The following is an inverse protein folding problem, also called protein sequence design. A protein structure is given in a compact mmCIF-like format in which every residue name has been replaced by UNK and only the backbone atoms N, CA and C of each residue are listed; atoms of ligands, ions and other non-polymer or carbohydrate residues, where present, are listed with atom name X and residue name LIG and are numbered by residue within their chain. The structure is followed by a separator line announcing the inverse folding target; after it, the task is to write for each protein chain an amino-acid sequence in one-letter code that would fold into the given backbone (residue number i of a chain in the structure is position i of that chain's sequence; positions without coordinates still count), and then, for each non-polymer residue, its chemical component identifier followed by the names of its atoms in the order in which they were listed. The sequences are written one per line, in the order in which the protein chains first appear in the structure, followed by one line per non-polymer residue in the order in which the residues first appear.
data_IF_364891334874
#
_entry.id   IF_364891334874
#
_cell.length_a   1.000
_cell.length_b   1.000
_cell.length_c   1.000
_cell.angle_alpha   90.00
_cell.angle_beta   90.00
_cell.angle_gamma   90.00
#
_symmetry.space_group_name_H-M   'P 1'
#
loop_
_entity.id
_entity.type
_entity.pdbx_description
1 polymer ?
#
# COMPACT_ATOMS: atom_id res chain seq x y z
N UNK A 1 3.91 5.18 20.06
CA UNK A 1 3.66 6.04 18.79
C UNK A 1 3.27 7.84 19.15
N UNK A 2 3.51 8.45 18.78
CA UNK A 2 3.71 10.55 19.03
C UNK A 2 1.63 10.65 19.34
N UNK A 3 1.52 11.02 20.46
CA UNK A 3 0.35 12.02 19.91
C UNK A 3 -0.02 12.67 19.06
N UNK A 4 1.01 13.36 18.23
CA UNK A 4 1.47 14.88 17.53
C UNK A 4 0.98 13.87 16.02
N UNK A 5 1.56 12.76 15.86
CA UNK A 5 1.50 11.69 14.37
C UNK A 5 -0.19 11.19 14.52
N UNK A 6 -0.79 10.89 15.91
CA UNK A 6 -2.20 10.31 15.74
C UNK A 6 -3.26 11.62 15.39
N UNK A 7 -2.66 12.96 15.46
CA UNK A 7 -3.59 14.37 14.68
C UNK A 7 -3.51 14.56 13.79
N UNK A 8 -2.50 14.59 13.45
CA UNK A 8 -1.87 14.76 11.85
C UNK A 8 -2.53 13.79 11.03
N UNK A 9 -2.54 12.37 11.77
CA UNK A 9 -3.56 11.26 10.75
C UNK A 9 -4.44 11.44 10.66
N UNK A 10 -5.42 11.72 11.63
CA UNK A 10 -6.97 12.81 11.89
C UNK A 10 -7.54 13.01 10.89
N UNK A 11 -6.51 14.57 11.28
CA UNK A 11 -6.13 15.58 10.07
C UNK A 11 -6.08 14.79 8.55
N UNK A 12 -5.18 14.18 7.94
CA UNK A 12 -5.23 13.81 6.83
C UNK A 12 -6.59 13.23 6.23
N UNK A 13 -7.02 12.17 7.04
CA UNK A 13 -8.29 11.48 7.19
C UNK A 13 -9.65 12.25 6.30
N UNK A 14 -9.40 12.95 7.28
CA UNK A 14 -10.42 13.81 7.45
C UNK A 14 -10.96 14.92 6.00
N UNK A 15 -9.71 15.02 5.79
CA UNK A 15 -9.47 16.18 4.51
C UNK A 15 -9.26 15.36 3.10
N UNK A 16 -8.94 14.05 3.29
CA UNK A 16 -9.27 12.92 2.06
C UNK A 16 -10.94 13.03 2.23
N UNK A 17 -11.40 12.98 3.22
CA UNK A 17 -12.88 12.66 3.14
C UNK A 17 -13.49 13.72 2.76
N UNK A 18 -13.09 14.79 2.74
CA UNK A 18 -13.42 16.08 2.17
C UNK A 18 -13.35 16.63 0.98
N UNK A 19 -12.10 15.90 0.24
CA UNK A 19 -11.43 16.20 -1.03
C UNK A 19 -10.64 16.80 -1.26
N UNK A 20 -10.17 16.90 0.13
CA UNK A 20 -8.95 18.27 0.16
C UNK A 20 -7.75 17.21 -0.19
N UNK A 21 -8.08 16.07 -0.19
CA UNK A 21 -6.46 15.25 -0.79
C UNK A 21 -6.64 13.87 -1.06
N UNK A 22 -5.59 13.67 -1.97
CA UNK A 22 -5.73 12.66 -2.96
C UNK A 22 -5.72 11.46 -2.17
N UNK A 23 -6.74 9.82 -2.92
CA UNK A 23 -6.94 9.15 -2.32
C UNK A 23 -5.78 8.34 -1.86
N UNK A 24 -4.82 8.55 -2.56
CA UNK A 24 -3.52 7.38 -2.01
C UNK A 24 -2.61 8.18 -0.88
N UNK A 25 -3.05 8.94 -1.04
CA UNK A 25 -2.47 10.10 0.50
C UNK A 25 -3.20 9.70 1.28
N UNK A 26 -4.69 9.81 1.44
CA UNK A 26 -5.67 9.22 2.47
C UNK A 26 -5.78 7.79 3.36
N UNK A 27 -5.27 6.98 2.36
CA UNK A 27 -5.25 5.61 2.51
C UNK A 27 -3.72 5.22 2.96
N UNK A 28 -3.21 6.09 2.78
CA UNK A 28 -1.42 5.61 3.48
C UNK A 28 -1.58 5.98 5.22
N UNK A 29 -2.09 7.26 5.11
CA UNK A 29 -2.34 7.86 6.40
C UNK A 29 -2.90 6.77 7.06
N UNK A 30 -4.54 6.35 6.76
CA UNK A 30 -5.27 5.76 7.29
C UNK A 30 -4.65 4.20 7.48
N UNK A 31 -4.18 3.54 6.78
CA UNK A 31 -3.10 2.27 7.24
C UNK A 31 -1.92 2.27 7.38
N UNK A 32 -1.11 3.56 8.25
CA UNK A 32 -0.01 3.62 8.13
C UNK A 32 1.12 3.28 7.70
N UNK A 33 0.87 3.42 6.48
CA UNK A 33 1.96 3.07 5.29
C UNK A 33 2.54 4.37 4.96
N UNK A 34 3.67 5.00 4.55
CA UNK A 34 4.57 5.47 4.17
C UNK A 34 3.79 6.47 3.07
N UNK A 35 3.32 7.26 2.27
CA UNK A 35 2.62 7.43 1.50
C UNK A 35 3.72 7.41 0.06
N UNK A 36 2.96 7.09 -0.96
CA UNK A 36 4.24 7.29 -2.61
C UNK A 36 4.63 8.67 -2.94
N UNK A 37 3.47 9.56 -2.80
CA UNK A 37 3.85 10.80 -2.83
C UNK A 37 4.14 11.92 -1.51
N UNK A 38 5.32 11.55 -1.11
CA UNK A 38 5.35 12.26 0.85
C UNK A 38 5.45 13.91 0.26
N UNK A 39 5.42 14.57 1.44
CA UNK A 39 6.01 16.21 1.17
C UNK A 39 6.39 16.41 2.90
N UNK A 40 6.67 16.99 3.64
CA UNK A 40 7.45 17.67 4.26
C UNK A 40 6.91 17.18 5.86
N UNK A 41 5.42 16.84 5.92
CA UNK A 41 4.74 16.38 7.02
C UNK A 41 5.15 14.46 7.21
N UNK A 42 5.15 14.09 6.30
CA UNK A 42 5.38 12.76 5.69
C UNK A 42 6.88 12.47 6.56
N UNK A 43 7.59 13.11 6.07
CA UNK A 43 9.09 13.00 6.29
C UNK A 43 9.26 13.38 7.87
N UNK A 44 8.36 14.75 8.46
CA UNK A 44 8.56 14.92 10.15
C UNK A 44 8.13 13.92 11.10
N UNK A 45 7.38 12.71 10.33
CA UNK A 45 6.88 11.87 10.93
C UNK A 45 7.42 10.44 10.57
N UNK A 46 8.54 10.22 9.39
CA UNK A 46 9.05 9.18 8.62
C UNK A 46 8.82 7.59 9.98
N UNK A 47 9.39 7.65 10.76
CA UNK A 47 9.55 6.89 12.08
C UNK A 47 8.50 6.04 13.04
N UNK A 48 6.75 7.35 12.47
CA UNK A 48 6.04 6.32 12.85
C UNK A 48 4.93 5.55 11.97
N UNK A 49 5.44 5.42 11.20
CA UNK A 49 4.81 4.48 9.93
C UNK A 49 5.21 3.14 10.36
N UNK A 50 4.32 2.79 10.29
CA UNK A 50 4.41 0.86 10.51
C UNK A 50 5.05 0.32 9.49
N UNK A 51 4.45 0.71 7.82
CA UNK A 51 5.69 0.27 6.99
C UNK A 51 5.83 1.50 6.55
N UNK A 52 7.64 2.01 6.48
CA UNK A 52 8.48 2.49 5.90
C UNK A 52 8.43 2.60 4.66
N UNK A 53 9.17 3.83 4.12
CA UNK A 53 9.55 4.22 3.16
C UNK A 53 10.12 2.90 1.98
N UNK A 54 11.18 2.37 2.51
CA UNK A 54 12.25 1.61 2.71
C UNK A 54 11.47 -0.25 2.50
N UNK A 55 10.80 -0.64 2.82
CA UNK A 55 9.48 -1.72 3.16
C UNK A 55 8.66 -1.43 2.00
N UNK A 56 8.59 -0.19 1.55
CA UNK A 56 7.22 -0.35 0.85
C UNK A 56 7.85 -0.23 -0.88
N UNK A 57 9.15 0.53 -0.78
CA UNK A 57 9.84 0.66 -1.91
C UNK A 57 10.22 -0.92 -2.40
N UNK A 58 11.05 -1.31 -1.78
CA UNK A 58 11.47 -3.16 -1.81
C UNK A 58 10.19 -3.88 -2.30
N UNK A 59 8.91 -3.76 -2.08
CA UNK A 59 7.84 -4.28 -2.46
C UNK A 59 7.41 -4.25 -4.00
N UNK A 60 7.41 -2.74 -4.34
CA UNK A 60 7.30 -2.06 -5.67
C UNK A 60 8.21 -2.58 -6.23
N UNK A 61 9.72 -2.23 -6.20
CA UNK A 61 10.88 -2.86 -6.73
C UNK A 61 10.50 -4.68 -7.76
N UNK A 62 10.10 -5.58 -6.50
CA UNK A 62 9.89 -6.75 -6.72
C UNK A 62 8.63 -6.76 -7.74
N UNK A 63 7.89 -6.28 -7.40
CA UNK A 63 6.49 -6.26 -8.26
C UNK A 63 6.89 -5.55 -9.77
N UNK A 64 7.46 -4.28 -10.04
CA UNK A 64 8.68 -3.80 -11.02
C UNK A 64 9.59 -4.65 -11.69
N UNK A 65 10.12 -5.23 -11.11
CA UNK A 65 11.06 -6.39 -11.59
C UNK A 65 10.38 -7.45 -12.12
N UNK A 66 9.42 -8.05 -11.83
CA UNK A 66 8.74 -9.20 -12.22
C UNK A 66 7.27 -9.00 -13.60
N UNK A 67 7.11 -7.73 -13.40
CA UNK A 67 6.36 -6.73 -14.12
C UNK A 67 6.96 -6.55 -15.58
N UNK A 68 8.30 -6.14 -15.20
CA UNK A 68 9.13 -5.99 -16.48
C UNK A 68 9.59 -7.06 -17.10
N UNK A 69 9.54 -8.43 -16.44
CA UNK A 69 9.69 -9.64 -16.77
C UNK A 69 9.15 -10.32 -17.60
N UNK A 70 7.97 -9.45 -18.14
CA UNK A 70 6.34 -10.02 -18.39
C UNK A 70 5.99 -11.67 -17.52
N UNK A 71 6.51 -11.71 -16.22
CA UNK A 71 5.76 -12.42 -15.17
C UNK A 71 4.77 -12.24 -14.29
N UNK A 72 3.70 -12.70 -14.53
CA UNK A 72 3.04 -12.26 -13.42
C UNK A 72 3.06 -12.71 -11.92
N UNK A 73 3.37 -11.75 -11.52
CA UNK A 73 4.07 -11.79 -9.89
C UNK A 73 2.86 -12.72 -9.45
N UNK A 74 2.96 -13.76 -8.29
CA UNK A 74 1.34 -13.75 -7.62
C UNK A 74 1.89 -13.43 -6.19
N UNK A 75 1.29 -13.44 -5.27
CA UNK A 75 0.97 -12.96 -4.09
C UNK A 75 1.66 -13.69 -3.29
N UNK A 76 1.76 -14.94 -3.17
CA UNK A 76 2.63 -15.98 -2.45
C UNK A 76 4.01 -15.60 -2.89
N UNK A 77 4.72 -15.38 -4.14
CA UNK A 77 6.19 -14.78 -4.44
C UNK A 77 6.75 -13.70 -3.90
N UNK A 78 5.63 -12.71 -3.05
CA UNK A 78 5.89 -11.68 -2.58
C UNK A 78 5.69 -12.60 -1.05
N UNK A 79 4.96 -13.53 -0.28
CA UNK A 79 5.55 -13.68 1.10
C UNK A 79 6.58 -14.57 1.28
N UNK A 80 7.24 -14.98 -0.07
CA UNK A 80 8.76 -15.44 0.14
C UNK A 80 9.64 -14.59 0.22
N UNK A 81 9.36 -13.28 0.59
CA UNK A 81 10.32 -12.23 0.79
C UNK A 81 10.84 -12.48 1.76
N UNK A 82 10.53 -12.62 2.67
CA UNK A 82 11.43 -13.15 4.35
C UNK A 82 12.65 -13.52 3.98
N UNK A 83 13.56 -13.96 3.16
CA UNK A 83 14.90 -13.51 3.04
C UNK A 83 15.80 -12.11 2.85
N UNK A 84 15.08 -11.54 2.58
CA UNK A 84 15.50 -9.68 2.69
C UNK A 84 15.72 -9.57 4.24
N UNK A 85 14.96 -9.96 5.20
CA UNK A 85 15.07 -9.56 6.32
C UNK A 85 13.48 -8.72 6.42
N UNK A 86 13.12 -8.11 5.95
CA UNK A 86 11.93 -7.30 6.15
C UNK A 86 10.96 -8.00 6.51
N UNK A 87 10.05 -8.63 7.33
CA UNK A 87 8.98 -9.28 8.11
C UNK A 87 7.87 -8.09 7.53
N UNK A 88 7.28 -8.22 6.73
CA UNK A 88 5.56 -7.57 6.31
C UNK A 88 4.64 -8.92 6.53
N UNK A 89 3.63 -8.88 7.16
CA UNK A 89 3.59 -9.96 7.32
C UNK A 89 1.79 -9.49 5.47
N UNK A 90 0.97 -10.71 6.08
CA UNK A 90 0.12 -11.04 4.38
C UNK A 90 -0.92 -9.59 4.39
N UNK A 91 -1.25 -9.11 5.46
CA UNK A 91 -2.23 -7.86 5.45
C UNK A 91 -1.36 -6.49 5.21
N UNK A 92 -0.16 -6.54 5.76
CA UNK A 92 1.03 -5.38 5.50
C UNK A 92 0.65 -5.76 3.97
N UNK A 93 1.07 -6.72 3.31
CA UNK A 93 1.31 -6.45 1.59
C UNK A 93 0.34 -6.39 0.97
N UNK A 94 -0.92 -7.30 1.54
CA UNK A 94 -2.64 -6.62 0.94
C UNK A 94 -2.51 -4.92 0.76
N UNK A 95 -2.26 -4.65 1.91
CA UNK A 95 -2.35 -3.10 2.01
C UNK A 95 -1.22 -2.42 1.21
N UNK A 96 -0.27 -2.62 0.85
CA UNK A 96 1.05 -1.90 -0.13
C UNK A 96 0.31 -1.85 -1.58
N UNK A 97 0.24 -3.45 -1.60
CA UNK A 97 -0.36 -3.64 -3.04
C UNK A 97 -1.27 -2.83 -3.44
N UNK A 98 -2.53 -2.65 -2.58
CA UNK A 98 -3.71 -1.38 -2.82
C UNK A 98 -2.76 -0.27 -2.27
N UNK A 99 -2.11 0.31 -2.23
CA UNK A 99 -1.47 1.49 -2.22
C UNK A 99 -1.10 2.27 -3.70
N UNK A 100 -0.58 1.01 -4.35
CA UNK A 100 0.12 1.20 -5.50
C UNK A 100 -1.24 1.17 -6.45
N UNK A 101 -2.24 0.26 -6.21
CA UNK A 101 -3.49 0.67 -7.33
C UNK A 101 -4.39 1.64 -7.35
N UNK A 102 -4.22 2.18 -5.83
CA UNK A 102 -4.63 3.43 -5.69
C UNK A 102 -3.96 4.66 -6.57
N UNK A 103 -2.77 4.66 -6.33
CA UNK A 103 -1.61 5.27 -7.01
C UNK A 103 -1.52 5.50 -8.71
N UNK A 104 -2.41 4.56 -9.23
CA UNK A 104 -2.11 3.81 -10.43
C UNK A 104 -0.56 3.56 -11.07
N UNK A 105 0.58 2.76 -10.05
CA UNK A 105 1.78 2.45 -10.46
C UNK A 105 2.23 1.19 -11.36
N UNK A 106 0.81 0.27 -11.65
CA UNK A 106 0.89 -0.38 -12.45
C UNK A 106 -0.05 -1.04 -13.59
N UNK A 107 -0.14 -1.64 -14.29
CA UNK A 107 -1.62 -1.71 -15.33
C UNK A 107 -2.33 -2.82 -14.20
N UNK A 108 -3.31 -2.44 -14.50
CA UNK A 108 -5.20 -3.47 -14.61
C UNK A 108 -4.71 -4.99 -14.71
N UNK A 109 -3.55 -5.22 -15.54
CA UNK A 109 -3.58 -6.80 -15.83
C UNK A 109 -2.29 -7.71 -14.92
N UNK A 110 -1.48 -6.72 -14.12
CA UNK A 110 -0.79 -7.34 -12.64
C UNK A 110 -1.93 -7.68 -11.59
N UNK A 111 -2.44 -6.47 -11.51
CA UNK A 111 -3.64 -6.36 -10.36
C UNK A 111 -4.93 -7.56 -10.38
N UNK A 112 -5.35 -7.96 -11.61
CA UNK A 112 -6.14 -8.59 -12.17
C UNK A 112 -5.30 -10.13 -11.79
N UNK A 113 -3.84 -10.46 -12.05
CA UNK A 113 -3.05 -11.35 -12.03
C UNK A 113 -2.85 -11.80 -10.42
N UNK A 114 -2.68 -10.88 -9.40
CA UNK A 114 -2.67 -10.93 -8.36
C UNK A 114 -3.99 -11.10 -7.62
N UNK A 115 -4.95 -11.21 -7.88
CA UNK A 115 -5.95 -11.42 -7.14
C UNK A 115 -7.02 -12.68 -7.88
N UNK A 116 -6.35 -13.27 -8.83
CA UNK A 116 -7.08 -14.30 -9.33
C UNK A 116 -7.01 -15.47 -8.90
N UNK A 117 -7.90 -16.56 -9.17
CA UNK A 117 -7.96 -17.72 -7.98
C UNK A 117 -6.89 -18.85 -7.94
N UNK A 118 -6.58 -18.73 -6.68
CA UNK A 118 -5.21 -19.70 -6.35
C UNK A 118 -4.40 -18.86 -6.61
N UNK A 119 -4.21 -17.38 -6.72
CA UNK A 119 -2.77 -16.65 -6.85
C UNK A 119 -2.53 -15.85 -5.58
N UNK A 120 -3.49 -15.76 -4.68
CA UNK A 120 -3.28 -14.91 -3.39
C UNK A 120 -4.30 -15.30 -2.45
N UNK A 121 -4.45 -14.64 -1.12
CA UNK A 121 -5.09 -15.37 -0.27
C UNK A 121 -6.39 -14.68 -0.49
N UNK A 122 -7.66 -14.85 0.51
CA UNK A 122 -9.11 -14.08 0.39
C UNK A 122 -9.37 -12.71 0.42
N UNK A 123 -7.98 -12.25 1.40
CA UNK A 123 -8.01 -11.06 1.74
C UNK A 123 -7.41 -9.93 0.38
N UNK A 124 -6.83 -10.70 -0.35
CA UNK A 124 -6.47 -10.01 -1.67
C UNK A 124 -7.56 -9.84 -2.56
N UNK A 125 -8.78 -10.40 -2.77
CA UNK A 125 -9.61 -10.26 -3.82
C UNK A 125 -10.38 -8.82 -3.64
N UNK A 126 -10.12 -8.05 -2.88
CA UNK A 126 -10.40 -6.28 -3.30
C UNK A 126 -9.08 -5.30 -3.95
N UNK A 127 -8.18 -6.07 -4.09
CA UNK A 127 -7.07 -5.05 -4.44
C UNK A 127 -7.03 -4.27 -5.55
N UNK A 128 -8.12 -5.51 -6.42
CA UNK A 128 -8.19 -4.48 -7.89
C UNK A 128 -9.65 -3.78 -8.10
N UNK A 129 -10.27 -3.58 -6.84
CA UNK A 129 -11.92 -2.48 -6.76
C UNK A 129 -11.36 -1.01 -7.31
N UNK A 130 -12.04 -0.30 -7.90
CA UNK A 130 -11.68 0.85 -7.20
C UNK A 130 -12.02 1.27 -5.68
N UNK A 131 -11.45 2.78 -5.42
CA UNK A 131 -10.74 3.07 -4.41
C UNK A 131 -12.78 3.36 -3.40
N UNK A 132 -12.59 3.05 -2.52
CA UNK A 132 -13.55 3.23 -1.89
C UNK A 132 -13.70 3.98 0.16
N UNK A 133 -14.13 5.07 0.28
CA UNK A 133 -14.06 5.46 1.39
C UNK A 133 -14.25 4.90 2.52
N UNK A 134 -15.32 3.83 2.12
CA UNK A 134 -15.83 3.18 3.49
C UNK A 134 -14.73 1.79 4.06
N UNK A 135 -14.15 1.03 2.91
CA UNK A 135 -13.60 0.08 2.67
C UNK A 135 -11.92 0.49 2.85
N UNK A 136 -11.32 1.50 2.23
CA UNK A 136 -10.32 1.73 2.24
C UNK A 136 -9.63 2.67 3.79
N UNK A 137 -10.68 3.01 4.06
CA UNK A 137 -10.23 4.47 5.10
C UNK A 137 -10.83 4.27 6.28
N UNK A 138 -12.19 3.73 6.50
CA UNK A 138 -13.37 4.14 7.43
C UNK A 138 -13.32 5.10 8.05
#
# INVERSE_FOLDING_TARGET
MGKEFEIARLAIIRACKAGEIDEGRGYAWSRRIFPLNPRDLEFAFAEDFTIGQEKRDEVYQIIDEGWRKNKLVKFYDLEGLGGSGIKLDRMDLVAVCRLAHIGDLFDDALYKALVAPGSGPIESQGLANPFSMEDDIG
#
